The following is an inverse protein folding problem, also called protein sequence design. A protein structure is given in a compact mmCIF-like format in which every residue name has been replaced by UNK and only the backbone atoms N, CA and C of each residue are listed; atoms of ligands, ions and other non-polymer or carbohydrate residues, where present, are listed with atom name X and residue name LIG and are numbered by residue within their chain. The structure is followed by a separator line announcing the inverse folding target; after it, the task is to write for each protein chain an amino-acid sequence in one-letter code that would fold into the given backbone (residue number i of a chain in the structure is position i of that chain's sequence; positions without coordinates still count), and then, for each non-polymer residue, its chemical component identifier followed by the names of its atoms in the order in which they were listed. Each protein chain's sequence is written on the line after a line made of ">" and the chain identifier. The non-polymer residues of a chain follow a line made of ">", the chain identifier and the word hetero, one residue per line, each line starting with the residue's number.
data_IF_734060660940
#
_entry.id   IF_734060660940
#
_cell.length_a   1.000
_cell.length_b   1.000
_cell.length_c   1.000
_cell.angle_alpha   90.00
_cell.angle_beta   90.00
_cell.angle_gamma   90.00
#
_symmetry.space_group_name_H-M   'P 1'
#
loop_
_entity.id
_entity.type
_entity.pdbx_description
1 polymer ?
#
# COMPACT_ATOMS: atom_id res chain seq x y z
N UNK A 1 3.92 1.26 10.99
CA UNK A 1 3.80 2.36 11.42
C UNK A 1 2.88 3.54 10.09
N UNK A 2 3.54 3.22 8.74
CA UNK A 2 2.86 3.54 7.30
C UNK A 2 1.51 3.69 7.39
N UNK A 3 0.64 2.44 7.69
CA UNK A 3 -0.35 1.63 7.11
C UNK A 3 -1.39 2.55 8.29
N UNK A 4 -1.29 3.03 9.31
CA UNK A 4 -2.40 4.06 9.72
C UNK A 4 -2.33 5.59 9.05
N UNK A 5 -1.12 5.97 8.89
CA UNK A 5 -0.98 6.96 8.06
C UNK A 5 -1.79 6.95 7.15
N UNK A 6 -1.87 6.22 6.24
CA UNK A 6 -2.54 5.62 4.57
C UNK A 6 -4.25 5.42 5.03
N UNK A 7 -4.52 4.78 6.10
CA UNK A 7 -6.01 4.54 6.69
C UNK A 7 -6.74 5.75 7.67
N UNK A 8 -5.93 6.68 7.90
CA UNK A 8 -6.72 7.95 8.57
C UNK A 8 -6.96 8.99 7.34
N UNK A 9 -5.92 8.87 6.28
CA UNK A 9 -5.58 9.77 5.50
C UNK A 9 -7.16 9.43 4.34
N UNK A 10 -7.10 8.28 3.79
CA UNK A 10 -8.59 7.46 3.57
C UNK A 10 -9.90 8.17 4.39
N UNK A 11 -9.64 7.54 5.85
CA UNK A 11 -10.54 7.72 6.47
C UNK A 11 -11.01 9.52 6.34
N UNK A 12 -10.65 10.33 6.57
CA UNK A 12 -10.76 11.84 6.21
C UNK A 12 -11.44 12.17 4.65
N UNK A 13 -11.26 11.08 3.98
CA UNK A 13 -11.51 11.37 2.82
C UNK A 13 -10.40 12.23 1.66
N UNK A 14 -9.14 12.18 2.27
CA UNK A 14 -7.99 12.85 1.25
C UNK A 14 -7.39 12.21 0.24
N UNK A 15 -8.00 11.35 -0.51
CA UNK A 15 -7.63 10.91 -2.08
C UNK A 15 -6.11 11.36 -2.60
N UNK A 16 -6.47 12.71 -2.67
CA UNK A 16 -4.99 13.57 -3.14
C UNK A 16 -3.78 12.83 -2.68
N UNK A 17 -3.45 12.77 -0.77
CA UNK A 17 -2.92 12.56 -0.22
C UNK A 17 -2.55 11.11 -0.25
N UNK A 18 -3.99 10.26 -0.17
CA UNK A 18 -3.55 8.88 -0.61
C UNK A 18 -3.01 8.52 -1.55
N UNK A 19 -3.24 9.07 -2.70
CA UNK A 19 -2.63 8.64 -4.09
C UNK A 19 -1.18 8.98 -4.34
N UNK A 20 -0.89 9.97 -3.52
CA UNK A 20 0.48 10.55 -3.64
C UNK A 20 1.00 9.70 -2.26
N UNK A 21 0.53 9.08 -1.16
CA UNK A 21 1.20 8.33 -0.44
C UNK A 21 1.56 6.45 -0.99
N UNK A 22 0.65 6.28 -1.76
CA UNK A 22 0.76 5.10 -2.45
C UNK A 22 1.77 5.00 -3.14
N UNK A 23 2.51 6.45 -3.92
CA UNK A 23 3.19 6.42 -4.77
C UNK A 23 4.58 6.77 -3.97
N UNK A 24 4.41 7.36 -2.67
CA UNK A 24 5.91 7.36 -1.71
C UNK A 24 6.01 5.73 -1.26
N UNK A 25 4.83 4.99 -1.23
CA UNK A 25 5.77 3.56 -0.52
C UNK A 25 5.58 2.93 -1.25
N UNK A 26 5.58 2.93 -3.03
CA UNK A 26 5.98 1.99 -4.40
C UNK A 26 7.65 2.57 -3.76
N UNK A 27 7.91 3.99 -3.82
CA UNK A 27 9.04 3.71 -4.28
C UNK A 27 10.35 3.78 -2.66
N UNK A 28 9.96 3.63 -1.83
CA UNK A 28 10.43 4.00 -0.46
C UNK A 28 10.61 2.78 -0.06
N UNK A 29 9.11 1.55 -0.10
CA UNK A 29 9.19 0.99 0.86
C UNK A 29 9.32 -0.75 -0.29
N UNK A 30 8.44 -1.10 -1.20
CA UNK A 30 8.06 -1.31 -1.99
C UNK A 30 8.97 -2.18 -2.64
N UNK A 31 9.26 -1.41 -3.84
CA UNK A 31 10.90 -1.28 -4.80
C UNK A 31 11.82 -1.76 -4.10
N UNK A 32 12.39 -1.25 -2.47
CA UNK A 32 13.56 -1.97 -2.19
C UNK A 32 13.58 -2.90 -1.93
N UNK A 33 12.24 -3.39 -1.39
CA UNK A 33 11.86 -4.80 -0.56
C UNK A 33 11.81 -5.72 -1.49
N UNK A 34 11.34 -5.37 -3.39
CA UNK A 34 11.82 -6.44 -3.89
C UNK A 34 12.99 -6.44 -4.90
N UNK A 35 13.48 -5.45 -4.82
CA UNK A 35 14.88 -5.16 -5.65
C UNK A 35 15.76 -6.09 -4.81
N UNK A 36 15.62 -5.88 -3.52
CA UNK A 36 16.62 -6.91 -2.52
C UNK A 36 16.73 -7.98 -2.54
N UNK A 37 15.90 -8.90 -3.48
CA UNK A 37 15.43 -10.45 -3.68
C UNK A 37 16.45 -10.59 -5.04
N UNK A 38 16.67 -9.31 -6.05
CA UNK A 38 17.23 -9.64 -6.87
C UNK A 38 18.82 -9.18 -7.01
N UNK A 39 19.49 -9.37 -5.51
CA UNK A 39 20.66 -8.36 -6.10
C UNK A 39 21.08 -7.56 -6.66
N UNK A 40 19.66 -6.56 -7.26
CA UNK A 40 20.28 -5.33 -7.82
C UNK A 40 19.75 -4.37 -6.76
N UNK A 41 20.78 -3.49 -7.24
CA UNK A 41 20.56 -2.34 -6.74
C UNK A 41 19.96 -1.03 -7.57
N UNK A 42 18.78 -1.58 -7.67
CA UNK A 42 17.60 -1.04 -8.52
C UNK A 42 17.37 0.29 -7.89
N UNK A 43 17.44 1.93 -8.03
CA UNK A 43 17.67 2.97 -7.17
C UNK A 43 15.92 3.30 -7.40
N UNK A 44 14.87 2.79 -6.80
CA UNK A 44 13.67 3.27 -6.59
C UNK A 44 12.72 1.83 -7.36
N UNK A 45 11.71 2.65 -7.87
CA UNK A 45 10.81 2.11 -9.03
C UNK A 45 11.21 1.94 -10.61
N UNK A 46 12.43 2.18 -10.75
CA UNK A 46 13.09 2.17 -12.22
C UNK A 46 12.94 0.92 -12.53
N UNK A 47 12.15 0.48 -13.95
CA UNK A 47 12.27 0.01 -14.29
C UNK A 47 11.28 -1.74 -13.94
N UNK A 48 10.57 -1.29 -12.82
CA UNK A 48 9.63 -2.35 -12.36
C UNK A 48 8.75 -3.19 -13.66
N UNK A 49 8.93 -2.37 -14.89
CA UNK A 49 8.14 -3.46 -15.86
C UNK A 49 9.11 -4.65 -16.52
N UNK A 50 10.56 -4.54 -15.71
CA UNK A 50 11.31 -5.52 -16.10
C UNK A 50 11.51 -6.40 -14.97
N UNK A 51 10.55 -6.36 -14.20
CA UNK A 51 10.79 -7.81 -13.26
C UNK A 51 9.77 -8.91 -14.14
N UNK A 52 9.40 -9.81 -13.64
CA UNK A 52 8.99 -10.85 -14.33
C UNK A 52 7.26 -10.12 -13.88
N UNK A 53 6.41 -10.94 -15.12
CA UNK A 53 4.77 -10.49 -15.15
C UNK A 53 3.89 -10.59 -13.90
N UNK A 54 4.36 -11.30 -12.73
CA UNK A 54 3.36 -11.65 -11.78
C UNK A 54 3.73 -10.48 -10.89
N UNK A 55 5.05 -10.28 -10.44
CA UNK A 55 5.86 -8.69 -9.81
C UNK A 55 5.51 -7.79 -10.27
N UNK A 56 5.16 -6.93 -11.28
CA UNK A 56 4.71 -5.91 -12.42
C UNK A 56 3.18 -6.07 -12.31
N UNK A 57 2.32 -7.17 -12.23
CA UNK A 57 0.94 -7.20 -11.49
C UNK A 57 0.70 -7.03 -10.25
N UNK A 58 1.22 -7.12 -9.30
CA UNK A 58 1.22 -7.05 -8.17
C UNK A 58 1.24 -5.53 -7.39
N UNK A 59 2.76 -4.65 -8.33
CA UNK A 59 2.52 -3.78 -8.11
C UNK A 59 1.89 -3.04 -8.61
N UNK A 60 1.22 -3.10 -9.85
CA UNK A 60 0.11 -2.56 -10.50
C UNK A 60 -1.03 -2.48 -9.54
N UNK A 61 -1.54 -3.45 -8.81
CA UNK A 61 -2.51 -3.56 -7.78
C UNK A 61 -2.42 -2.64 -6.48
N UNK A 62 -0.86 -1.85 -6.81
CA UNK A 62 -0.95 -0.34 -5.67
C UNK A 62 -1.29 0.52 -5.81
N UNK A 63 -1.78 0.68 -7.44
CA UNK A 63 -1.70 2.14 -8.18
C UNK A 63 -3.81 2.28 -7.92
N UNK A 64 -4.12 3.54 -8.41
CA UNK A 64 -5.27 3.95 -8.08
C UNK A 64 -5.29 5.39 -8.40
N UNK A 65 -6.47 5.85 -9.10
CA UNK A 65 -7.11 6.85 -9.45
C UNK A 65 -7.46 7.63 -8.44
N UNK A 66 -8.34 8.96 -8.72
CA UNK A 66 -9.17 9.41 -7.65
C UNK A 66 -10.25 8.62 -7.58
N UNK A 67 -10.29 7.44 -6.53
CA UNK A 67 -11.23 6.82 -6.67
C UNK A 67 -11.24 6.07 -4.99
N UNK A 68 -12.02 6.25 -3.76
CA UNK A 68 -11.86 5.94 -2.52
C UNK A 68 -12.22 4.75 -2.23
N UNK A 69 -12.38 3.00 -3.47
CA UNK A 69 -12.83 2.38 -3.28
C UNK A 69 -11.28 1.76 -3.89
N UNK A 70 -11.15 1.93 -4.62
CA UNK A 70 -9.65 1.98 -5.39
C UNK A 70 -8.56 2.13 -4.51
N UNK A 71 -8.67 3.19 -4.32
CA UNK A 71 -8.05 3.77 -3.08
C UNK A 71 -7.43 2.78 -1.93
N UNK A 72 -8.64 2.39 -1.12
CA UNK A 72 -8.50 1.55 0.09
C UNK A 72 -8.25 0.34 -0.41
N UNK A 73 -8.65 -0.65 -1.46
CA UNK A 73 -8.02 -1.90 -2.26
C UNK A 73 -6.35 -1.67 -2.73
N UNK A 74 -6.04 -0.31 -3.24
CA UNK A 74 -4.34 -0.24 -3.42
C UNK A 74 -3.91 -0.09 -2.09
N UNK A 75 -4.30 -0.16 -0.68
CA UNK A 75 -3.84 0.78 0.60
C UNK A 75 -3.49 -0.99 1.13
N UNK A 76 -4.81 -2.03 1.35
CA UNK A 76 -4.67 -3.14 1.15
C UNK A 76 -3.65 -3.88 0.62
N UNK A 77 -3.34 -3.83 -1.00
CA UNK A 77 -2.36 -4.45 -1.97
C UNK A 77 -0.98 -4.09 -1.07
N UNK A 78 -0.32 -2.90 -0.77
CA UNK A 78 0.13 -2.61 -0.16
C UNK A 78 0.94 -3.22 0.84
N UNK A 79 -0.08 -3.72 2.19
CA UNK A 79 -0.07 -4.16 3.34
C UNK A 79 0.10 -5.36 2.97
N UNK A 80 -0.29 -6.64 1.92
CA UNK A 80 -0.25 -7.59 1.54
C UNK A 80 1.72 -7.94 0.84
N UNK A 81 1.84 -6.76 0.11
CA UNK A 81 3.24 -6.92 -0.37
C UNK A 81 4.09 -6.95 0.58
N UNK A 82 3.86 -5.71 1.53
CA UNK A 82 5.07 -5.88 2.39
C UNK A 82 4.88 -6.86 3.19
N UNK A 83 3.87 -7.12 3.60
CA UNK A 83 3.85 -8.69 3.87
C UNK A 83 5.18 -9.57 3.64
N UNK A 84 4.14 -10.26 2.53
CA UNK A 84 4.96 -11.18 1.12
C UNK A 84 6.23 -11.03 1.24
N UNK A 85 6.88 -9.80 0.76
CA UNK A 85 7.96 -9.65 0.55
C UNK A 85 8.82 -9.61 1.24
N UNK A 86 8.42 -8.67 2.58
CA UNK A 86 9.23 -8.76 3.98
C UNK A 86 9.59 -10.09 4.86
N UNK A 87 8.77 -10.81 4.02
CA UNK A 87 9.16 -12.10 4.53
C UNK A 87 10.26 -13.23 3.65
N UNK A 88 9.85 -12.47 2.54
CA UNK A 88 10.95 -13.45 1.71
C UNK A 88 12.04 -12.95 1.51
N UNK A 89 12.63 -11.78 1.80
CA UNK A 89 13.96 -10.76 1.93
C UNK A 89 14.89 -10.85 2.84
N UNK A 90 13.85 -11.31 3.92
CA UNK A 90 14.74 -12.30 5.13
C UNK A 90 15.93 -10.81 5.81
N UNK A 91 15.16 -9.55 6.00
CA UNK A 91 15.43 -8.24 6.52
C UNK A 91 14.63 -8.36 7.46
N UNK A 92 15.31 -8.30 8.56
CA UNK A 92 15.03 -8.53 10.01
C UNK A 92 14.70 -7.00 10.39
N UNK A 93 13.58 -6.74 10.28
CA UNK A 93 12.61 -5.30 10.42
C UNK A 93 12.30 -5.74 11.78
N UNK A 94 12.57 -5.04 13.45
CA UNK A 94 11.83 -5.12 14.51
C UNK A 94 10.41 -4.18 13.63
N UNK A 95 9.66 -5.47 13.93
CA UNK A 95 8.28 -5.04 13.38
C UNK A 95 7.80 -5.38 14.64
N UNK A 96 6.95 -4.00 14.90
CA UNK A 96 5.73 -3.77 16.39
C UNK A 96 4.97 -4.64 15.87
N UNK A 97 4.48 -6.11 15.61
CA UNK A 97 3.73 -6.84 14.84
C UNK A 97 2.00 -6.65 15.75
N UNK A 98 1.99 -6.14 16.88
CA UNK A 98 0.65 -5.44 17.12
C UNK A 98 0.64 -4.64 16.84
N UNK A 99 1.02 -3.49 16.77
CA UNK A 99 0.94 -2.03 16.43
C UNK A 99 0.74 -2.52 14.39
N UNK A 100 1.35 -3.19 13.81
CA UNK A 100 1.03 -3.13 12.88
C UNK A 100 -0.51 -3.70 12.46
N UNK A 101 -1.02 -5.13 13.37
CA UNK A 101 -2.07 -5.77 13.27
C UNK A 101 -3.35 -4.84 13.52
N UNK A 102 -2.68 -3.93 14.47
CA UNK A 102 -4.51 -3.21 15.25
C UNK A 102 -3.98 -2.11 13.47
N UNK A 103 -2.83 -1.28 12.78
CA UNK A 103 -3.09 -0.58 11.70
C UNK A 103 -3.73 -0.84 10.61
N UNK A 104 -3.81 -2.08 10.39
CA UNK A 104 -4.20 -3.38 9.29
C UNK A 104 -5.86 -3.52 9.72
N UNK A 105 -6.14 -3.61 10.64
CA UNK A 105 -7.64 -4.16 11.41
C UNK A 105 -8.40 -2.66 10.83
N UNK A 106 -7.63 -1.52 11.70
CA UNK A 106 -8.35 -0.10 11.23
C UNK A 106 -8.41 0.05 9.81
N UNK A 107 -7.15 0.21 9.05
CA UNK A 107 -7.78 0.26 7.51
C UNK A 107 -8.78 -0.77 6.83
N UNK A 108 -8.85 -2.15 7.43
CA UNK A 108 -9.78 -3.02 6.90
C UNK A 108 -11.61 -2.16 7.17
N UNK A 109 -11.40 -1.70 8.95
CA UNK A 109 -12.52 -1.11 9.46
C UNK A 109 -12.92 0.25 8.87
N UNK A 110 -11.67 0.81 8.10
CA UNK A 110 -12.12 2.25 6.96
C UNK A 110 -12.71 1.84 5.58
N UNK A 111 -11.79 0.91 5.08
CA UNK A 111 -12.50 0.10 3.64
C UNK A 111 -13.87 -0.37 3.78
N UNK A 112 -14.51 -1.32 4.84
CA UNK A 112 -15.76 -2.24 4.89
C UNK A 112 -16.74 -0.74 5.35
N UNK A 113 -16.10 0.14 6.10
CA UNK A 113 -17.47 1.82 6.18
C UNK A 113 -18.09 2.28 5.24
N UNK A 114 -17.49 2.00 4.11
CA UNK A 114 -18.49 2.71 3.11
C UNK A 114 -19.88 2.34 3.07
N UNK A 115 -20.27 3.30 3.74
CA UNK A 115 -22.25 3.49 3.23
C UNK A 115 -22.04 3.94 1.79
N UNK A 116 -23.08 3.50 1.08
CA UNK A 116 -23.58 4.07 -0.23
C UNK A 116 -24.28 5.23 0.44
N UNK A 117 -24.27 6.42 -0.70
CA UNK A 117 -24.76 7.41 -0.90
C UNK A 117 -25.16 8.28 0.93
N UNK A 118 -24.49 9.01 1.80
CA UNK A 118 -24.84 9.68 2.21
C UNK A 118 -25.65 10.73 0.16
N UNK A 119 -27.17 10.82 0.65
CA UNK A 119 -27.52 11.71 -0.11
C UNK A 119 -27.19 12.85 -0.46
N UNK A 120 -26.86 13.68 -1.51
CA UNK A 120 -26.52 15.22 -1.44
C UNK A 120 -27.69 15.70 -1.80
N UNK A 121 -27.97 16.89 -0.78
CA UNK A 121 -29.41 18.10 -1.30
C UNK A 121 -30.55 17.65 -1.13
N UNK A 122 -30.78 18.83 -0.25
CA UNK A 122 -31.94 20.11 -0.16
C UNK A 122 -33.13 19.15 -0.64
#
# INVERSE_FOLDING_TARGET
>A
MWVHYGATRLARGELFEVVGFLAFLRETVLGPLICHREGLLLQGVRRLEALDAERAEAMRATACGYDREAAGKALLSCVDLYQRWGAESGLAFERNRDAQALAVEFLEGVVQSTRPGEARGD
#
